data_IF_768130582314
#
_entry.id   IF_768130582314
#
_cell.length_a   1.000
_cell.length_b   1.000
_cell.length_c   1.000
_cell.angle_alpha   90.00
_cell.angle_beta   90.00
_cell.angle_gamma   90.00
#
_symmetry.space_group_name_H-M   'P 1'
#
loop_
_entity.id
_entity.type
_entity.pdbx_description
1 polymer ?
#
# COMPACT_ATOMS: atom_id res chain seq x y z
N UNK A 1 -8.80 -17.03 7.88
CA UNK A 1 -7.72 -16.06 8.41
C UNK A 1 -6.04 -16.94 9.06
N UNK A 2 -5.67 -16.60 8.98
CA UNK A 2 -3.94 -17.01 9.50
C UNK A 2 -3.92 -16.71 10.83
N UNK A 3 -4.10 -17.91 11.78
CA UNK A 3 -3.81 -17.37 13.30
C UNK A 3 -3.13 -16.53 13.27
N UNK A 4 -1.40 -16.60 13.01
CA UNK A 4 -0.34 -15.45 13.02
C UNK A 4 -0.84 -14.08 12.54
N UNK A 5 -1.48 -13.83 11.47
CA UNK A 5 -1.70 -12.49 11.13
C UNK A 5 -2.57 -11.85 12.20
N UNK A 6 -3.36 -11.95 12.70
CA UNK A 6 -4.06 -12.20 13.83
C UNK A 6 -3.47 -11.47 14.63
N UNK A 7 -2.28 -12.82 15.50
CA UNK A 7 -1.66 -12.71 16.80
C UNK A 7 -0.35 -11.47 16.29
N UNK A 8 0.08 -11.34 15.60
CA UNK A 8 1.13 -10.23 14.96
C UNK A 8 0.20 -8.42 15.19
N UNK A 9 -0.85 -8.50 14.63
CA UNK A 9 -1.56 -7.07 14.54
C UNK A 9 -2.18 -7.23 16.18
N UNK A 10 -2.38 -7.94 16.95
CA UNK A 10 -2.87 -7.88 18.21
C UNK A 10 -1.54 -7.76 19.21
N UNK A 11 -0.16 -8.29 19.00
CA UNK A 11 1.15 -7.91 19.39
C UNK A 11 1.24 -9.13 20.44
N UNK A 12 0.84 -10.29 19.95
CA UNK A 12 1.42 -11.58 20.74
C UNK A 12 2.41 -11.91 20.56
N UNK A 13 2.98 -11.67 19.55
CA UNK A 13 4.20 -12.04 19.18
C UNK A 13 5.31 -11.09 18.58
N UNK A 14 6.06 -10.36 19.39
CA UNK A 14 6.70 -9.04 19.72
C UNK A 14 7.96 -9.28 18.53
N UNK A 15 9.08 -8.61 17.74
CA UNK A 15 10.22 -8.78 17.45
C UNK A 15 11.02 -8.93 18.52
N UNK A 16 11.90 -9.38 18.49
CA UNK A 16 13.92 -9.53 19.06
C UNK A 16 14.05 -8.64 18.70
N UNK A 17 14.88 -7.99 19.14
CA UNK A 17 16.15 -6.50 18.63
C UNK A 17 17.01 -7.28 17.51
N UNK A 18 17.55 -8.56 17.78
CA UNK A 18 18.23 -9.39 16.47
C UNK A 18 17.08 -9.36 15.02
N UNK A 19 16.02 -9.63 15.15
CA UNK A 19 15.14 -9.89 14.04
C UNK A 19 15.24 -8.68 13.58
N UNK A 20 14.57 -7.33 14.33
CA UNK A 20 14.78 -5.56 13.85
C UNK A 20 16.21 -5.35 13.11
N UNK A 21 16.87 -5.17 14.08
CA UNK A 21 17.81 -5.85 13.31
C UNK A 21 18.38 -6.41 11.93
N UNK A 22 18.11 -7.26 11.91
CA UNK A 22 18.23 -8.20 10.25
C UNK A 22 17.28 -7.84 9.46
N UNK A 23 16.10 -7.10 9.77
CA UNK A 23 14.72 -6.42 8.93
C UNK A 23 15.81 -5.43 8.48
N UNK A 24 16.01 -4.09 9.33
CA UNK A 24 16.64 -3.00 8.95
C UNK A 24 17.60 -3.26 7.58
N UNK A 25 18.89 -4.62 7.99
CA UNK A 25 20.07 -4.60 7.75
C UNK A 25 19.84 -4.97 5.76
N UNK A 26 18.41 -5.76 5.99
CA UNK A 26 18.02 -6.13 4.46
C UNK A 26 17.01 -4.93 3.87
N UNK A 27 16.87 -4.43 4.28
CA UNK A 27 16.02 -3.19 3.43
C UNK A 27 16.80 -2.06 3.37
N UNK A 28 18.16 -1.76 3.96
CA UNK A 28 19.03 -1.08 3.41
C UNK A 28 19.72 -1.71 2.94
N UNK A 29 20.07 -3.05 2.44
CA UNK A 29 20.52 -3.45 1.65
C UNK A 29 20.00 -3.66 0.11
N UNK A 30 19.11 -3.68 0.12
CA UNK A 30 17.72 -3.39 -0.96
C UNK A 30 17.96 -1.47 -1.51
N UNK A 31 17.64 -1.30 -0.38
CA UNK A 31 17.70 0.22 -1.02
C UNK A 31 18.74 0.61 -1.14
N UNK A 32 20.24 0.22 -0.59
CA UNK A 32 21.12 0.99 -1.20
C UNK A 32 21.84 0.11 -2.55
N UNK A 33 21.18 -0.54 -3.29
CA UNK A 33 21.29 -1.40 -4.60
C UNK A 33 20.38 0.12 -5.37
N UNK A 34 19.49 0.19 -5.05
CA UNK A 34 18.46 1.14 -5.75
C UNK A 34 18.99 2.35 -5.73
N UNK A 35 19.89 3.15 -4.82
CA UNK A 35 20.05 4.04 -5.05
C UNK A 35 21.52 4.20 -5.48
N UNK A 36 21.99 3.41 -5.77
CA UNK A 36 23.65 3.33 -6.80
C UNK A 36 22.95 2.99 -7.95
N UNK A 37 21.68 2.79 -8.15
CA UNK A 37 21.48 2.90 -9.82
C UNK A 37 20.85 4.38 -10.41
N UNK A 38 20.60 5.17 -9.49
CA UNK A 38 20.10 6.36 -9.62
C UNK A 38 18.57 6.01 -9.46
N UNK A 39 17.83 5.18 -8.63
CA UNK A 39 16.24 5.12 -8.63
C UNK A 39 16.18 5.47 -7.48
N UNK A 40 15.02 6.21 -7.30
CA UNK A 40 14.15 6.56 -6.17
C UNK A 40 13.57 5.51 -5.28
N UNK A 41 13.47 4.50 -4.09
CA UNK A 41 13.24 3.06 -3.62
C UNK A 41 12.08 3.84 -2.42
N UNK A 42 11.07 3.46 -2.88
CA UNK A 42 10.11 3.18 -1.68
C UNK A 42 9.70 2.32 -1.38
N UNK A 43 9.31 1.80 0.16
CA UNK A 43 8.75 0.10 0.49
C UNK A 43 7.45 1.38 1.17
N UNK A 44 6.04 0.13 0.16
CA UNK A 44 4.83 0.35 1.18
C UNK A 44 4.56 -0.49 1.66
N UNK A 45 4.32 -0.67 2.87
CA UNK A 45 3.76 -1.87 3.82
C UNK A 45 2.13 -1.33 3.76
N UNK A 46 1.22 -2.22 2.95
CA UNK A 46 -0.10 -2.31 2.88
C UNK A 46 -0.67 -2.63 4.51
N UNK A 47 -2.01 -2.20 5.01
CA UNK A 47 -2.21 -2.78 6.05
C UNK A 47 -3.70 -4.00 5.78
N UNK A 48 -3.84 -4.60 6.70
CA UNK A 48 -4.46 -5.50 6.86
C UNK A 48 -6.16 -4.63 7.06
N UNK A 49 -7.29 -5.59 6.61
CA UNK A 49 -8.42 -4.56 7.40
C UNK A 49 -8.48 -4.86 8.34
N UNK A 50 -8.58 -5.40 9.57
CA UNK A 50 -8.63 -5.77 10.72
C UNK A 50 -7.51 -4.71 11.28
N UNK A 51 -6.66 -4.31 10.72
CA UNK A 51 -5.62 -3.60 11.57
C UNK A 51 -6.03 -1.46 11.44
N UNK A 52 -6.78 -1.51 10.35
CA UNK A 52 -7.64 -0.18 9.96
C UNK A 52 -9.34 -0.09 11.06
N UNK A 53 -9.70 -1.38 10.84
CA UNK A 53 -11.26 -1.33 11.31
C UNK A 53 -11.33 -2.64 12.40
N UNK A 54 -10.73 -2.68 13.50
CA UNK A 54 -10.87 -3.59 14.54
C UNK A 54 -12.13 -3.97 15.20
N UNK A 55 -12.59 -2.49 14.65
CA UNK A 55 -14.21 -2.54 15.62
C UNK A 55 -15.11 -4.21 15.05
N UNK A 56 -14.85 -4.12 13.79
CA UNK A 56 -15.35 -5.42 12.90
C UNK A 56 -15.11 -6.69 13.46
N UNK A 57 -14.33 -6.68 14.40
CA UNK A 57 -14.17 -8.36 14.63
C UNK A 57 -14.68 -8.14 16.01
N UNK A 58 -14.86 -9.92 16.17
CA UNK A 58 -16.01 -10.27 17.57
C UNK A 58 -14.80 -9.95 18.61
N UNK A 59 -15.17 -9.56 20.14
CA UNK A 59 -14.69 -10.07 20.80
C UNK A 59 -14.38 -11.84 21.25
N UNK A 60 -12.83 -12.25 21.33
CA UNK A 60 -11.68 -10.89 22.27
C UNK A 60 -10.54 -10.68 21.13
N UNK A 61 -11.50 -11.13 20.23
CA UNK A 61 -10.47 -10.50 18.65
C UNK A 61 -10.27 -8.87 18.39
N UNK A 62 -10.85 -8.42 18.77
CA UNK A 62 -10.48 -6.87 18.93
C UNK A 62 -9.70 -6.17 19.51
N UNK A 63 -9.11 -7.11 20.69
CA UNK A 63 -8.25 -6.28 21.27
C UNK A 63 -6.94 -6.61 21.17
N UNK A 64 -6.29 -5.07 21.02
CA UNK A 64 -4.74 -5.59 20.79
C UNK A 64 -3.84 -5.43 22.42
N UNK A 65 -2.80 -6.43 22.47
CA UNK A 65 -2.25 -6.23 23.69
C UNK A 65 -0.58 -5.22 23.77
N UNK A 66 -0.43 -5.17 22.54
CA UNK A 66 0.70 -4.39 22.63
C UNK A 66 0.66 -3.75 20.57
N UNK A 67 2.33 -3.29 20.53
CA UNK A 67 2.45 -2.91 19.64
C UNK A 67 2.12 -4.21 18.60
N UNK A 68 1.74 -3.84 17.16
CA UNK A 68 1.38 -4.92 16.06
C UNK A 68 3.00 -4.81 15.33
N UNK A 69 3.43 -6.12 14.89
CA UNK A 69 4.90 -6.10 14.20
C UNK A 69 5.48 -5.11 13.02
N UNK A 70 4.57 -4.81 12.81
CA UNK A 70 4.48 -3.79 11.39
C UNK A 70 4.37 -2.58 12.52
N UNK A 71 4.43 -2.39 13.38
CA UNK A 71 4.26 -0.79 13.98
C UNK A 71 5.54 -1.14 14.76
N UNK A 72 6.01 -2.30 15.27
CA UNK A 72 7.54 -2.17 15.50
C UNK A 72 8.34 -1.96 14.24
N UNK A 73 7.99 -2.53 13.42
CA UNK A 73 9.33 -2.28 12.18
C UNK A 73 9.22 -0.50 12.25
N UNK A 74 8.24 -0.28 12.23
CA UNK A 74 8.39 0.96 11.37
C UNK A 74 8.58 2.12 12.96
N UNK A 75 8.95 2.29 13.98
CA UNK A 75 9.17 2.60 15.40
C UNK A 75 10.83 2.51 15.06
N UNK A 76 10.97 1.31 14.76
CA UNK A 76 12.86 1.05 14.47
C UNK A 76 13.32 1.55 13.31
N UNK A 77 12.44 1.16 12.18
CA UNK A 77 13.18 1.73 10.92
C UNK A 77 13.23 3.24 11.08
N UNK A 78 12.22 4.12 11.67
CA UNK A 78 12.54 5.79 11.96
C UNK A 78 13.62 6.02 12.90
N UNK A 79 13.55 4.98 13.85
CA UNK A 79 15.03 5.81 14.61
C UNK A 79 16.33 5.35 14.09
N UNK A 80 16.62 4.13 13.21
CA UNK A 80 17.56 3.62 13.13
C UNK A 80 18.19 3.56 11.63
N UNK A 81 17.11 4.02 10.68
CA UNK A 81 17.65 3.42 9.26
C UNK A 81 16.76 5.19 8.45
N UNK A 82 17.64 5.35 7.17
CA UNK A 82 17.45 6.10 6.28
C UNK A 82 16.14 5.91 5.39
N UNK A 83 15.91 3.86 5.07
CA UNK A 83 15.05 3.71 4.49
C UNK A 83 13.84 4.45 4.08
N UNK A 84 12.88 4.20 3.01
CA UNK A 84 11.77 5.11 2.68
C UNK A 84 10.57 4.05 3.12
N UNK A 85 10.69 3.86 4.01
CA UNK A 85 8.87 3.16 4.57
C UNK A 85 7.82 4.69 4.42
N UNK A 86 6.73 4.22 3.50
CA UNK A 86 5.44 4.82 3.67
C UNK A 86 4.35 4.32 4.65
N UNK A 87 4.87 4.85 5.57
CA UNK A 87 3.07 4.38 7.00
C UNK A 87 2.02 5.49 6.00
N UNK A 88 1.13 4.32 6.02
CA UNK A 88 -0.46 4.85 5.40
C UNK A 88 -1.16 4.73 5.98
N UNK A 89 -1.06 4.23 7.80
CA UNK A 89 -2.08 3.97 8.58
C UNK A 89 -2.48 4.95 9.49
N UNK A 90 -2.08 6.13 9.52
CA UNK A 90 -2.75 7.64 10.20
C UNK A 90 -3.20 7.94 9.04
N UNK A 91 -2.28 8.14 7.76
CA UNK A 91 -3.57 8.60 6.68
C UNK A 91 -4.96 8.04 6.66
N UNK A 92 -5.07 6.41 6.83
CA UNK A 92 -5.78 5.53 6.31
C UNK A 92 -7.03 5.65 7.80
N UNK A 93 -7.11 5.78 8.50
CA UNK A 93 -7.42 5.80 10.16
C UNK A 93 -8.04 7.22 10.64
N UNK A 94 -7.49 8.43 9.76
CA UNK A 94 -7.94 10.01 9.37
C UNK A 94 -9.29 9.78 8.72
N UNK A 95 -9.24 9.40 7.29
CA UNK A 95 -9.95 8.97 6.55
C UNK A 95 -11.01 8.65 6.81
N UNK A 96 -11.14 7.44 7.82
CA UNK A 96 -12.14 6.65 8.52
C UNK A 96 -12.92 7.39 9.29
N UNK A 97 -11.89 8.52 10.19
CA UNK A 97 -12.55 9.22 11.22
C UNK A 97 -13.82 10.32 10.82
N UNK A 98 -13.00 10.47 9.42
CA UNK A 98 -14.04 11.86 8.77
C UNK A 98 -15.40 11.05 8.44
N UNK A 99 -15.31 9.52 8.34
CA UNK A 99 -16.56 8.37 7.93
C UNK A 99 -17.48 9.29 6.25
N UNK A 100 -16.76 9.61 5.75
CA UNK A 100 -17.38 10.55 4.35
C UNK A 100 -17.64 9.22 3.65
N UNK A 101 -16.32 8.29 3.54
CA UNK A 101 -16.65 6.76 2.83
C UNK A 101 -15.33 6.10 3.25
N UNK A 102 -15.95 4.85 2.87
CA UNK A 102 -14.97 3.28 3.39
C UNK A 102 -13.74 3.32 2.67
N UNK A 103 -12.66 2.80 3.18
CA UNK A 103 -11.09 2.82 2.57
C UNK A 103 -11.29 1.46 2.19
N UNK A 104 -12.12 0.27 3.19
CA UNK A 104 -12.27 -0.67 2.15
C UNK A 104 -12.98 -1.53 2.30
N UNK A 105 -13.38 -1.90 0.94
CA UNK A 105 -14.65 -2.91 0.78
C UNK A 105 -15.15 -3.25 1.47
N UNK A 106 -16.88 -3.64 1.79
CA UNK A 106 -17.41 -4.70 2.91
C UNK A 106 -17.09 -5.40 3.02
N UNK A 107 -17.35 -6.29 1.75
CA UNK A 107 -17.51 -7.42 1.11
C UNK A 107 -15.99 -8.17 0.78
N UNK A 108 -15.10 -7.95 0.95
CA UNK A 108 -13.54 -8.32 0.38
C UNK A 108 -12.47 -7.59 1.45
N UNK A 109 -11.46 -8.61 1.40
CA UNK A 109 -10.37 -8.05 2.49
C UNK A 109 -9.12 -7.22 2.26
N UNK A 110 -9.35 -6.80 0.62
CA UNK A 110 -8.49 -5.88 -0.07
C UNK A 110 -9.19 -3.88 0.69
N UNK A 111 -7.97 -3.03 0.90
CA UNK A 111 -9.09 -1.74 0.88
C UNK A 111 -9.47 -1.66 -0.70
N UNK A 112 -10.59 -0.17 -1.00
CA UNK A 112 -10.68 0.02 -2.53
C UNK A 112 -10.05 1.27 -2.80
N UNK A 113 -10.84 1.45 -3.91
CA UNK A 113 -9.88 3.11 -4.91
C UNK A 113 -9.56 3.76 -3.56
N UNK A 114 -10.29 4.24 -2.86
CA UNK A 114 -10.38 5.25 -1.58
C UNK A 114 -9.25 5.07 -0.95
N UNK A 115 -8.78 4.37 -0.18
CA UNK A 115 -8.12 3.58 0.55
C UNK A 115 -6.98 3.43 -0.22
N UNK A 116 -6.49 2.78 -1.52
CA UNK A 116 -5.42 3.45 -2.45
C UNK A 116 -5.17 4.72 -2.28
N UNK A 117 -6.26 5.42 -2.83
CA UNK A 117 -5.95 7.14 -2.94
C UNK A 117 -4.84 7.70 -2.09
N UNK A 118 -5.25 7.18 -0.75
CA UNK A 118 -4.74 8.06 0.55
C UNK A 118 -3.08 7.22 0.65
N UNK A 119 -2.92 5.89 0.22
CA UNK A 119 -1.58 5.25 -0.02
C UNK A 119 -0.84 6.21 -0.77
N UNK A 120 -1.33 6.07 -2.09
CA UNK A 120 -1.21 7.57 -3.57
C UNK A 120 -0.51 8.88 -2.93
N UNK A 121 -1.45 9.28 -2.16
CA UNK A 121 -0.91 10.53 -1.60
C UNK A 121 -0.07 10.37 -0.86
N UNK A 122 0.39 9.87 -0.45
CA UNK A 122 1.67 9.72 0.64
C UNK A 122 3.14 9.46 -0.29
N UNK A 123 2.73 8.38 -0.97
CA UNK A 123 3.79 8.16 -2.21
C UNK A 123 4.23 9.49 -2.38
N UNK A 124 3.15 10.12 -3.45
CA UNK A 124 3.59 11.60 -3.84
C UNK A 124 3.85 12.17 -3.44
N UNK A 125 3.70 12.46 -1.50
CA UNK A 125 4.34 13.91 -1.04
C UNK A 125 5.42 13.43 -0.67
N UNK A 126 6.16 12.19 -0.65
CA UNK A 126 7.39 12.04 -0.53
C UNK A 126 7.96 12.09 -1.47
N UNK A 127 7.72 11.57 -2.77
CA UNK A 127 8.86 12.34 -3.87
C UNK A 127 8.28 13.65 -4.48
N UNK A 128 7.72 14.40 -3.75
CA UNK A 128 7.89 15.88 -3.94
C UNK A 128 9.17 16.33 -3.68
N UNK A 129 10.03 16.10 -3.10
CA UNK A 129 11.24 16.18 -2.83
C UNK A 129 12.45 16.25 -3.57
N UNK A 130 12.23 15.15 -4.90
CA UNK A 130 13.13 14.92 -5.76
C UNK A 130 12.82 14.79 -7.06
N UNK A 131 10.83 15.37 -7.06
CA UNK A 131 10.06 15.31 -9.03
C UNK A 131 9.48 16.32 -7.95
N UNK A 132 9.62 18.08 -8.00
CA UNK A 132 9.15 19.17 -7.41
C UNK A 132 7.38 18.93 -8.40
N UNK A 133 7.27 18.35 -9.30
CA UNK A 133 6.42 18.67 -10.42
C UNK A 133 5.32 17.35 -10.19
N UNK A 134 5.45 16.61 -8.95
CA UNK A 134 4.44 15.53 -8.15
C UNK A 134 3.49 16.55 -7.31
N UNK A 135 2.76 17.04 -7.90
CA UNK A 135 1.62 17.70 -6.83
C UNK A 135 0.69 16.65 -6.70
N UNK A 136 0.43 16.17 -5.57
CA UNK A 136 -1.04 15.29 -5.04
C UNK A 136 -2.23 15.62 -5.16
N UNK A 137 -2.97 15.29 -6.54
CA UNK A 137 -4.70 15.20 -6.82
C UNK A 137 -5.39 14.82 -5.79
N UNK A 138 -6.22 15.78 -5.41
CA UNK A 138 -7.71 15.64 -4.14
C UNK A 138 -8.39 14.54 -5.08
N UNK A 139 -8.83 14.58 -3.51
CA UNK A 139 -10.58 13.27 -4.06
C UNK A 139 -10.89 13.81 -5.08
N UNK A 140 -11.59 15.06 -4.82
CA UNK A 140 -12.51 15.79 -5.87
C UNK A 140 -12.32 16.17 -7.08
N UNK A 141 -10.82 15.10 -7.56
CA UNK A 141 -10.77 15.17 -9.00
C UNK A 141 -10.83 13.88 -9.63
N UNK A 142 -11.31 13.32 -8.45
CA UNK A 142 -12.23 11.92 -9.21
C UNK A 142 -13.96 11.92 -9.23
N UNK A 143 -14.18 10.80 -9.95
CA UNK A 143 -15.84 10.58 -9.39
C UNK A 143 -15.95 9.88 -8.61
N UNK A 144 -16.79 9.96 -7.67
CA UNK A 144 -16.91 9.00 -6.51
C UNK A 144 -18.79 8.02 -7.02
N UNK A 145 -18.53 7.36 -7.19
CA UNK A 145 -19.26 5.91 -6.99
C UNK A 145 -19.38 5.18 -6.09
N UNK A 146 -21.00 5.53 -5.28
CA UNK A 146 -21.42 4.78 -4.08
C UNK A 146 -22.33 3.19 -4.64
N UNK A 147 -22.52 3.65 -5.74
CA UNK A 147 -23.63 2.46 -6.07
C UNK A 147 -22.96 1.00 -6.63
N UNK A 148 -21.74 0.54 -6.55
CA UNK A 148 -20.96 -0.18 -6.94
C UNK A 148 -21.77 -1.50 -6.15
N UNK A 149 -22.01 -2.78 -6.95
CA UNK A 149 -22.44 -4.10 -6.45
C UNK A 149 -21.41 -4.99 -6.36
N UNK A 150 -20.90 -5.76 -6.00
CA UNK A 150 -20.03 -6.57 -5.58
C UNK A 150 -19.66 -7.41 -4.87
N UNK A 151 -19.32 -8.87 -5.25
CA UNK A 151 -19.12 -9.57 -3.95
C UNK A 151 -17.33 -9.76 -4.43
N UNK A 152 -17.08 -9.39 -3.13
CA UNK A 152 -15.70 -9.61 -2.73
C UNK A 152 -14.98 -11.22 -2.18
N UNK A 153 -13.66 -11.40 -2.19
CA UNK A 153 -13.38 -12.46 -1.50
C UNK A 153 -13.98 -12.86 -0.43
N UNK A 154 -14.08 -12.09 0.86
CA UNK A 154 -14.80 -12.68 2.09
C UNK A 154 -15.58 -13.25 2.49
N UNK A 155 -17.36 -12.24 1.01
CA UNK A 155 -18.50 -12.59 0.74
C UNK A 155 -18.29 -14.07 0.28
N UNK A 156 -17.66 -14.19 -0.97
CA UNK A 156 -17.23 -15.50 -1.82
C UNK A 156 -17.24 -16.63 -0.83
N UNK A 157 -16.00 -16.74 0.23
CA UNK A 157 -15.76 -17.69 1.29
C UNK A 157 -16.53 -17.85 2.18
N UNK A 158 -17.52 -16.91 2.63
CA UNK A 158 -18.62 -17.26 3.61
C UNK A 158 -20.14 -17.48 2.89
N UNK A 159 -19.68 -17.32 1.57
CA UNK A 159 -20.87 -17.99 0.40
C UNK A 159 -22.29 -16.80 0.82
N UNK A 160 -22.22 -15.83 1.22
CA UNK A 160 -23.05 -14.61 1.51
C UNK A 160 -23.73 -13.92 0.22
N UNK A 161 -25.05 -13.60 0.25
CA UNK A 161 -25.66 -12.89 -0.50
C UNK A 161 -25.33 -11.81 -0.03
N UNK A 162 -24.71 -10.88 -1.13
CA UNK A 162 -24.68 -9.23 -0.90
C UNK A 162 -25.26 -8.50 -1.58
N UNK A 163 -25.37 -8.17 -2.88
CA UNK A 163 -26.35 -8.12 -4.25
C UNK A 163 -26.95 -6.70 -3.03
N UNK A 164 -27.31 -6.72 -1.88
CA UNK A 164 -27.93 -5.53 -1.49
C UNK A 164 -26.67 -4.43 -1.13
N UNK A 165 -25.62 -4.96 -0.69
CA UNK A 165 -24.72 -4.03 0.11
C UNK A 165 -23.92 -3.13 -0.87
N UNK A 166 -24.44 -1.84 -0.90
CA UNK A 166 -23.19 -1.05 -1.78
C UNK A 166 -21.46 -0.81 -1.05
N UNK A 167 -20.97 -0.71 -2.16
CA UNK A 167 -19.70 -0.31 -1.94
C UNK A 167 -19.22 0.92 -2.65
N UNK A 168 -18.26 1.60 -2.43
CA UNK A 168 -17.69 3.02 -2.53
C UNK A 168 -16.20 2.88 -3.61
N UNK A 169 -16.23 3.62 -4.66
CA UNK A 169 -15.06 3.45 -5.59
C UNK A 169 -14.73 5.12 -5.84
N UNK A 170 -14.12 5.26 -6.65
CA UNK A 170 -13.13 6.22 -7.06
C UNK A 170 -13.33 5.94 -8.56
N UNK A 171 -13.69 6.67 -9.32
CA UNK A 171 -14.03 6.50 -10.75
C UNK A 171 -12.65 7.55 -11.76
N UNK A 172 -11.65 7.21 -11.96
CA UNK A 172 -11.14 8.32 -13.14
C UNK A 172 -12.08 9.14 -14.13
N UNK A 173 -12.43 10.64 -13.66
CA UNK A 173 -13.30 11.48 -15.17
C UNK A 173 -12.79 11.02 -15.90
N UNK A 174 -13.22 10.72 -16.72
CA UNK A 174 -13.40 10.48 -18.36
C UNK A 174 -12.32 11.42 -19.32
N UNK A 175 -11.96 13.05 -18.55
CA UNK A 175 -11.61 14.00 -19.07
C UNK A 175 -10.26 14.48 -18.32
N UNK A 176 -9.96 13.57 -17.95
CA UNK A 176 -8.52 13.95 -17.08
C UNK A 176 -7.15 13.10 -18.08
N UNK A 177 -7.53 12.67 -18.76
CA UNK A 177 -6.57 12.04 -19.93
C UNK A 177 -6.09 13.42 -21.01
N UNK A 178 -6.36 14.57 -20.26
CA UNK A 178 -5.78 15.75 -20.87
C UNK A 178 -4.78 16.23 -20.03
N UNK A 179 -4.71 16.24 -19.25
CA UNK A 179 -2.90 16.27 -18.59
C UNK A 179 -2.34 15.67 -18.81
N UNK A 180 -1.73 15.30 -19.89
CA UNK A 180 -0.66 14.34 -20.78
C UNK A 180 0.14 15.75 -21.53
N UNK A 181 -0.23 17.17 -21.58
CA UNK A 181 0.63 18.02 -22.11
C UNK A 181 1.81 18.32 -21.43
N UNK A 182 2.66 17.33 -20.51
CA UNK A 182 3.93 17.72 -20.40
C UNK A 182 4.47 16.25 -20.58
N UNK A 183 5.73 16.30 -21.48
CA UNK A 183 6.42 15.26 -22.24
C UNK A 183 7.08 15.07 -20.28
N UNK A 184 6.56 14.13 -19.82
CA UNK A 184 6.59 13.26 -18.40
C UNK A 184 8.09 12.33 -19.12
N UNK A 185 9.12 12.26 -18.83
CA UNK A 185 9.93 11.07 -18.73
C UNK A 185 10.46 10.24 -17.40
N UNK A 186 9.61 10.50 -16.54
CA UNK A 186 9.29 9.96 -15.49
C UNK A 186 8.82 8.39 -15.60
N UNK A 187 9.70 7.11 -15.07
CA UNK A 187 8.74 6.48 -15.43
C UNK A 187 8.91 5.24 -13.37
N UNK A 188 7.56 4.84 -14.06
CA UNK A 188 7.19 3.95 -12.02
C UNK A 188 7.71 2.43 -12.63
N UNK A 189 7.98 1.62 -11.99
CA UNK A 189 7.72 0.70 -11.58
C UNK A 189 7.47 0.13 -10.00
N UNK A 190 6.56 -0.78 -10.40
CA UNK A 190 5.84 -1.02 -8.88
C UNK A 190 6.10 -2.57 -9.26
N UNK A 191 6.45 -3.28 -7.83
CA UNK A 191 6.19 -4.67 -7.17
C UNK A 191 5.62 -4.50 -6.40
N UNK A 192 4.21 -5.77 -6.38
CA UNK A 192 3.28 -5.83 -5.40
C UNK A 192 2.30 -6.89 -5.46
N UNK A 193 1.16 -6.99 -5.02
CA UNK A 193 -0.34 -8.15 -4.47
C UNK A 193 -1.08 -7.57 -5.36
N UNK A 194 -2.33 -7.93 -5.18
CA UNK A 194 -3.70 -7.35 -5.77
C UNK A 194 -4.20 -6.56 -4.61
N UNK A 195 -3.56 -5.69 -3.29
CA UNK A 195 -3.39 -4.85 -3.01
C UNK A 195 -2.90 -3.13 -3.68
N UNK A 196 -2.16 -3.53 -4.70
CA UNK A 196 -1.26 -2.55 -5.29
C UNK A 196 -2.39 -2.79 -6.87
N UNK A 197 -2.74 -3.46 -7.43
CA UNK A 197 -3.37 -4.03 -8.47
C UNK A 197 -4.33 -3.32 -8.68
N UNK A 198 -4.33 -2.80 -10.35
CA UNK A 198 -5.36 -1.98 -10.49
C UNK A 198 -5.53 -0.43 -10.29
N UNK A 199 -5.19 -0.41 -8.96
CA UNK A 199 -5.67 1.26 -8.10
C UNK A 199 -4.40 2.06 -8.62
N UNK A 200 -3.19 1.49 -8.53
CA UNK A 200 -2.62 2.57 -8.32
C UNK A 200 -1.77 2.98 -9.68
N UNK A 201 -2.21 1.93 -10.44
CA UNK A 201 -2.45 2.73 -12.06
C UNK A 201 -2.78 4.02 -12.37
N UNK A 202 -4.08 3.90 -12.30
CA UNK A 202 -4.95 5.06 -12.50
C UNK A 202 -4.37 6.33 -11.80
N UNK A 203 -3.77 6.14 -10.85
CA UNK A 203 -3.19 6.79 -10.07
C UNK A 203 -1.73 8.04 -10.55
N UNK A 204 -0.87 6.59 -10.59
CA UNK A 204 0.41 7.05 -10.99
C UNK A 204 0.43 7.56 -12.51
N UNK A 205 -0.25 7.35 -13.67
CA UNK A 205 -0.19 8.03 -14.40
C UNK A 205 -0.45 9.25 -15.00
N UNK A 206 -1.15 9.74 -13.78
CA UNK A 206 -1.52 11.55 -13.85
C UNK A 206 0.37 12.19 -13.48
N UNK A 207 1.57 11.29 -12.84
CA UNK A 207 2.29 11.91 -12.46
C UNK A 207 3.53 11.55 -13.57
N UNK A 208 3.33 10.32 -13.91
CA UNK A 208 4.52 9.09 -14.80
C UNK A 208 4.24 8.88 -16.02
N UNK A 209 5.25 8.48 -16.85
CA UNK A 209 5.10 8.40 -18.61
C UNK A 209 4.92 7.46 -18.75
N UNK A 210 5.50 6.55 -17.70
CA UNK A 210 5.09 4.89 -17.90
C UNK A 210 4.90 4.29 -16.24
N UNK A 211 3.48 3.87 -16.19
CA UNK A 211 3.63 2.83 -15.42
C UNK A 211 3.58 1.48 -15.19
N UNK A 212 4.77 0.56 -14.84
CA UNK A 212 5.27 -0.68 -15.13
C UNK A 212 4.50 -1.37 -13.51
N UNK A 213 3.87 -2.22 -13.61
CA UNK A 213 3.24 -3.32 -12.44
C UNK A 213 4.03 -4.77 -12.49
N UNK A 214 4.29 -5.01 -11.38
CA UNK A 214 5.07 -6.85 -11.71
C UNK A 214 3.84 -7.14 -10.40
N UNK A 215 3.27 -8.01 -10.78
CA UNK A 215 2.36 -8.98 -9.77
C UNK A 215 3.34 -9.98 -9.22
N UNK A 216 2.87 -10.06 -8.27
CA UNK A 216 3.38 -11.56 -7.33
C UNK A 216 4.83 -11.63 -6.52
N UNK A 217 4.94 -10.27 -5.90
CA UNK A 217 6.15 -9.90 -5.57
C UNK A 217 6.15 -10.00 -4.05
N UNK A 218 4.79 -9.97 -3.81
CA UNK A 218 4.33 -9.92 -1.81
C UNK A 218 5.36 -10.98 -1.23
N UNK A 219 6.13 -11.56 -1.74
CA UNK A 219 7.18 -12.55 -0.40
C UNK A 219 8.18 -11.90 -0.26
N UNK A 220 9.29 -12.15 0.83
CA UNK A 220 10.84 -11.09 0.89
C UNK A 220 11.60 -12.80 0.06
N UNK A 221 11.35 -13.80 -0.20
CA UNK A 221 11.77 -14.90 -1.34
C UNK A 221 11.53 -14.20 -2.42
N UNK A 222 10.95 -12.94 -2.63
CA UNK A 222 11.05 -13.29 -4.67
C UNK A 222 12.61 -12.42 -4.30
N UNK A 223 13.63 -12.57 -5.47
CA UNK A 223 14.67 -11.88 -5.73
C UNK A 223 14.67 -11.21 -7.25
N UNK A 224 14.43 -9.45 -6.65
CA UNK A 224 14.50 -8.33 -8.25
C UNK A 224 15.60 -9.18 -9.03
N UNK A 225 15.02 -9.15 -10.34
CA UNK A 225 15.42 -9.36 -11.63
C UNK A 225 15.91 -8.05 -11.89
N UNK A 226 16.98 -8.06 -11.70
CA UNK A 226 17.63 -6.74 -12.03
C UNK A 226 18.74 -6.42 -13.12
N UNK A 227 18.49 -7.54 -14.02
CA UNK A 227 18.62 -7.23 -15.49
C UNK A 227 17.07 -6.95 -16.19
N UNK A 228 15.70 -6.83 -15.82
CA UNK A 228 14.75 -6.22 -16.17
C UNK A 228 14.68 -5.30 -15.17
N UNK A 229 14.70 -4.59 -14.77
CA UNK A 229 14.85 -3.54 -13.48
C UNK A 229 15.82 -2.52 -14.65
N UNK A 230 17.73 -2.92 -15.20
CA UNK A 230 18.26 -2.25 -15.52
C UNK A 230 18.01 -1.90 -16.96
N UNK A 231 17.17 -2.73 -17.98
CA UNK A 231 16.40 -2.43 -18.89
C UNK A 231 15.81 -1.89 -19.24
N UNK A 232 14.42 -1.53 -18.28
CA UNK A 232 13.51 -0.81 -17.78
C UNK A 232 13.92 0.64 -17.65
N UNK A 233 14.50 0.91 -16.82
CA UNK A 233 15.24 2.11 -15.98
C UNK A 233 14.30 3.10 -15.48
N UNK A 234 13.79 2.57 -14.64
CA UNK A 234 12.94 3.41 -13.77
C UNK A 234 13.13 4.83 -12.97
N UNK A 235 12.70 5.60 -12.66
CA UNK A 235 13.07 6.75 -11.99
C UNK A 235 12.88 6.13 -10.82
N UNK A 236 11.56 5.53 -10.27
CA UNK A 236 10.72 5.61 -9.07
C UNK A 236 10.69 3.98 -8.96
N UNK A 237 11.39 3.12 -7.97
CA UNK A 237 10.58 2.43 -7.82
C UNK A 237 9.74 1.59 -6.54
N UNK A 238 8.58 1.16 -6.33
CA UNK A 238 7.84 1.31 -5.23
C UNK A 238 7.85 -0.62 -5.15
N UNK A 239 8.06 -1.20 -4.25
CA UNK A 239 7.53 -2.15 -3.21
C UNK A 239 6.43 -2.04 -2.29
N UNK A 240 5.26 -2.85 -2.31
CA UNK A 240 4.33 -2.74 -1.87
C UNK A 240 3.84 -3.96 -1.43
N UNK A 241 3.80 -4.69 -0.32
CA UNK A 241 3.88 -5.67 0.52
C UNK A 241 2.32 -5.51 1.50
N UNK A 242 1.48 -6.35 1.88
CA UNK A 242 0.22 -6.91 2.84
C UNK A 242 1.13 -7.36 4.15
N UNK A 243 0.94 -6.63 5.33
CA UNK A 243 0.88 -6.80 6.62
C UNK A 243 1.63 -8.10 7.17
N UNK A 244 0.81 -8.99 6.70
CA UNK A 244 0.62 -10.55 6.66
C UNK A 244 2.21 -10.83 6.32
N UNK A 245 3.17 -10.40 5.20
CA UNK A 245 4.33 -11.10 4.51
C UNK A 245 5.37 -10.46 5.98
N UNK A 246 4.78 -8.85 6.90
CA UNK A 246 5.64 -8.75 7.49
C UNK A 246 5.70 -8.73 8.88
N UNK A 247 5.19 -10.63 8.82
CA UNK A 247 5.40 -11.44 10.11
C UNK A 247 6.55 -12.43 10.20
N UNK A 248 6.93 -12.66 9.21
CA UNK A 248 7.89 -13.29 8.95
C UNK A 248 8.63 -13.11 8.15
N UNK A 249 8.92 -12.09 7.59
CA UNK A 249 9.77 -11.21 6.65
C UNK A 249 11.04 -11.64 6.47
#
# INVERSE_FOLDING_TARGET
>A
MDPRTLSGWQGYNPYSSDELLAIQMNLEAESAWFTKQNMTFLILPCFDKNSIYPEYLPWPYADAIGPSRLAQIFEHMKLHSKVQLVDVRQPLLTAKKLNQFDTYFKTDSHWNNIGAFYAYKEIVKRLLIVYPQFVPHNLEDFVLDTNLKRAGDLAGMANLDVSHILEHQLVSKKNITANRMSPKKDKILIFGDSFSDFFFKDYFWRHFNEVKYVYGYSNARYKFDKSTILQYRPNVVIIESIERFWINP
#
